data_IF_846494209166
#
_entry.id   IF_846494209166
#
_cell.length_a   1.000
_cell.length_b   1.000
_cell.length_c   1.000
_cell.angle_alpha   90.00
_cell.angle_beta   90.00
_cell.angle_gamma   90.00
#
_symmetry.space_group_name_H-M   'P 1'
#
loop_
_entity.id
_entity.type
_entity.pdbx_description
1 polymer ?
#
# COMPACT_ATOMS: atom_id res chain seq x y z
N UNK A 1 8.99 -12.51 16.04
CA UNK A 1 8.70 -12.04 14.24
C UNK A 1 7.85 -12.28 13.47
N UNK A 2 7.25 -13.59 13.41
CA UNK A 2 6.00 -13.99 12.96
C UNK A 2 5.07 -13.10 13.49
N UNK A 3 4.57 -12.95 14.65
CA UNK A 3 3.68 -12.48 15.84
C UNK A 3 3.56 -10.85 14.94
N UNK A 4 4.60 -10.13 14.73
CA UNK A 4 4.30 -8.78 14.08
C UNK A 4 3.95 -8.87 13.05
N UNK A 5 4.25 -9.86 11.75
CA UNK A 5 3.95 -9.73 10.67
C UNK A 5 2.57 -10.09 10.50
N UNK A 6 1.74 -10.92 11.38
CA UNK A 6 0.60 -11.43 11.76
C UNK A 6 -0.19 -10.55 12.07
N UNK A 7 0.49 -9.48 13.07
CA UNK A 7 -0.36 -8.10 13.87
C UNK A 7 -0.49 -7.10 12.16
N UNK A 8 0.66 -7.06 11.79
CA UNK A 8 0.10 -5.89 10.75
C UNK A 8 -0.47 -6.54 9.67
N UNK A 9 -0.29 -7.49 9.30
CA UNK A 9 -1.29 -7.73 7.90
C UNK A 9 -3.06 -8.08 8.72
N UNK A 10 -3.11 -8.26 9.84
CA UNK A 10 -4.56 -8.12 10.39
C UNK A 10 -4.98 -6.32 10.25
N UNK A 11 -3.83 -5.71 10.87
CA UNK A 11 -3.88 -4.08 10.59
C UNK A 11 -4.75 -3.93 9.61
N UNK A 12 -3.69 -3.76 8.43
CA UNK A 12 -3.75 -3.51 7.41
C UNK A 12 -4.73 -3.87 6.21
N UNK A 13 -5.22 -5.38 6.57
CA UNK A 13 -6.33 -6.30 6.15
C UNK A 13 -7.49 -5.46 7.32
N UNK A 14 -7.96 -5.24 8.05
CA UNK A 14 -8.97 -4.31 8.84
C UNK A 14 -8.70 -3.01 8.04
N UNK A 15 -7.89 -2.18 8.77
CA UNK A 15 -7.93 -0.79 7.70
C UNK A 15 -8.60 -0.76 6.33
N UNK A 16 -7.74 -1.25 5.36
CA UNK A 16 -8.05 -1.82 4.29
C UNK A 16 -9.56 -1.93 3.45
N UNK A 17 -10.08 -2.98 4.51
CA UNK A 17 -11.61 -3.33 4.61
C UNK A 17 -12.10 -2.23 4.88
N UNK A 18 -12.24 -1.81 5.81
CA UNK A 18 -13.04 -0.96 6.60
C UNK A 18 -13.23 0.78 5.64
N UNK A 19 -11.77 1.14 4.81
CA UNK A 19 -11.62 1.99 3.93
C UNK A 19 -12.82 1.88 2.67
N UNK A 20 -12.85 0.23 2.14
CA UNK A 20 -13.26 -0.47 0.84
C UNK A 20 -14.68 0.08 1.35
N UNK A 21 -15.15 -0.99 2.62
CA UNK A 21 -16.52 -0.73 2.76
C UNK A 21 -17.21 1.11 3.06
N UNK A 22 -16.25 1.68 3.44
CA UNK A 22 -17.03 3.28 3.91
C UNK A 22 -16.65 3.87 1.77
N UNK A 23 -15.89 3.38 1.29
CA UNK A 23 -15.93 4.17 -0.06
C UNK A 23 -16.71 3.60 -0.75
N UNK A 24 -17.14 2.43 -0.73
CA UNK A 24 -18.68 2.02 -1.82
C UNK A 24 -19.90 2.24 -1.33
N UNK A 25 -19.93 2.31 -0.07
CA UNK A 25 -21.19 2.90 0.15
C UNK A 25 -21.14 4.90 0.04
N UNK A 26 -20.05 5.20 -0.05
CA UNK A 26 -20.38 6.97 -0.36
C UNK A 26 -20.73 6.99 -1.73
N UNK A 27 -20.19 6.52 -2.77
CA UNK A 27 -19.86 6.57 -4.06
C UNK A 27 -21.28 5.39 -4.57
N UNK A 28 -21.61 4.47 -4.20
CA UNK A 28 -22.48 3.75 -4.10
C UNK A 28 -23.71 3.86 -5.45
N UNK A 29 -24.31 5.39 -5.33
CA UNK A 29 -25.40 5.52 -6.23
C UNK A 29 -24.61 6.30 -7.65
N UNK A 30 -23.63 6.57 -7.57
CA UNK A 30 -22.92 6.95 -8.76
C UNK A 30 -22.00 5.93 -9.67
N UNK A 31 -22.20 5.00 -9.04
CA UNK A 31 -21.14 4.07 -9.33
C UNK A 31 -21.03 3.03 -10.46
N UNK A 32 -20.44 3.01 -11.57
CA UNK A 32 -20.77 2.23 -12.48
C UNK A 32 -20.20 0.83 -12.57
N UNK A 33 -19.93 -0.14 -13.34
CA UNK A 33 -19.65 -1.66 -13.04
C UNK A 33 -17.98 -1.53 -13.05
N UNK A 34 -17.69 -0.55 -14.02
CA UNK A 34 -16.84 -0.22 -14.63
C UNK A 34 -15.41 0.08 -13.10
N UNK A 35 -16.33 1.39 -12.62
CA UNK A 35 -14.99 1.92 -11.16
C UNK A 35 -15.52 0.95 -10.30
N UNK A 36 -16.51 0.07 -10.18
CA UNK A 36 -16.60 -0.71 -8.89
C UNK A 36 -15.58 -1.77 -8.87
N UNK A 37 -15.19 -2.27 -10.26
CA UNK A 37 -14.12 -3.36 -10.72
C UNK A 37 -12.49 -2.59 -10.54
N UNK A 38 -12.68 -1.57 -10.37
CA UNK A 38 -11.72 -0.29 -10.61
C UNK A 38 -11.14 -0.06 -9.43
N UNK A 39 -11.93 -0.04 -8.32
CA UNK A 39 -11.82 -0.17 -6.66
C UNK A 39 -11.41 -0.76 -6.27
N UNK A 40 -12.27 -2.38 -6.58
CA UNK A 40 -12.03 -3.86 -5.67
C UNK A 40 -10.42 -4.17 -6.35
N UNK A 41 -9.75 -4.00 -7.65
CA UNK A 41 -8.49 -3.93 -8.39
C UNK A 41 -7.33 -3.44 -7.44
N UNK A 42 -7.81 -1.91 -7.01
CA UNK A 42 -7.21 -0.88 -6.39
C UNK A 42 -6.45 -1.02 -5.12
N UNK A 43 -7.79 -1.78 -4.43
CA UNK A 43 -7.26 -1.95 -3.02
C UNK A 43 -6.32 -3.65 -2.85
N UNK A 44 -6.82 -4.52 -4.03
CA UNK A 44 -6.55 -5.78 -4.06
C UNK A 44 -4.66 -5.39 -4.03
N UNK A 45 -4.60 -4.65 -4.94
CA UNK A 45 -3.16 -4.21 -5.78
C UNK A 45 -2.62 -3.66 -4.84
N UNK A 46 -3.02 -2.61 -3.72
CA UNK A 46 -2.41 -2.27 -2.92
C UNK A 46 -2.13 -2.73 -1.76
N UNK A 47 -3.42 -3.92 -1.48
CA UNK A 47 -2.67 -4.74 -0.31
C UNK A 47 -1.54 -5.74 -0.54
N UNK A 48 -1.58 -6.19 -1.55
CA UNK A 48 -0.58 -7.38 -2.10
C UNK A 48 0.89 -6.78 -2.24
N UNK A 49 0.93 -5.40 -2.49
CA UNK A 49 1.98 -4.68 -2.48
C UNK A 49 2.67 -4.21 -1.28
N UNK A 50 1.83 -3.50 -0.95
CA UNK A 50 2.54 -3.35 0.84
C UNK A 50 3.00 -4.46 1.46
N UNK A 51 1.98 -5.76 1.26
CA UNK A 51 2.30 -7.21 2.19
C UNK A 51 3.95 -7.58 1.51
N UNK A 52 3.95 -7.33 0.15
CA UNK A 52 5.26 -8.01 -0.33
C UNK A 52 6.35 -7.05 -0.02
N UNK A 53 6.32 -5.32 0.27
CA UNK A 53 7.16 -4.75 0.30
C UNK A 53 7.21 -5.03 1.93
N UNK A 54 6.78 -4.76 2.72
CA UNK A 54 6.52 -5.55 4.08
C UNK A 54 7.95 -6.90 4.39
N UNK A 55 8.00 -7.79 3.43
CA UNK A 55 8.74 -8.60 3.68
C UNK A 55 9.25 -8.09 3.39
N UNK A 56 9.74 -7.98 2.27
CA UNK A 56 11.01 -7.74 2.01
C UNK A 56 12.06 -6.68 2.92
N UNK A 57 11.26 -5.42 3.52
CA UNK A 57 11.67 -4.67 4.39
C UNK A 57 12.57 -5.78 5.66
N UNK A 58 11.48 -6.56 6.09
CA UNK A 58 12.00 -7.38 7.13
C UNK A 58 13.16 -7.99 6.88
N UNK A 59 13.31 -8.73 5.45
CA UNK A 59 14.48 -9.16 5.47
C UNK A 59 15.28 -8.53 5.04
N UNK A 60 15.55 -7.48 4.28
CA UNK A 60 16.70 -6.65 3.91
C UNK A 60 16.92 -5.55 5.16
N UNK A 61 15.97 -5.02 5.95
CA UNK A 61 16.22 -4.57 7.07
C UNK A 61 17.96 -4.11 7.73
N UNK A 62 18.49 -5.31 7.75
CA UNK A 62 19.98 -5.39 8.17
C UNK A 62 20.98 -4.75 6.66
N UNK A 63 20.72 -5.28 5.72
CA UNK A 63 21.60 -4.68 4.71
C UNK A 63 20.85 -3.63 4.43
N UNK A 64 19.70 -2.68 4.06
CA UNK A 64 19.79 -1.52 3.91
C UNK A 64 19.69 -0.38 4.83
N UNK A 65 19.79 -0.61 6.36
CA UNK A 65 19.73 0.18 7.50
C UNK A 65 20.23 1.60 6.91
N UNK A 66 21.18 2.34 6.25
CA UNK A 66 21.10 3.65 6.01
C UNK A 66 20.62 3.96 4.70
N UNK A 67 20.03 3.17 4.27
CA UNK A 67 19.46 3.50 2.75
C UNK A 67 17.91 3.07 2.70
N UNK A 68 17.18 2.83 3.88
CA UNK A 68 15.99 1.91 4.07
C UNK A 68 14.65 2.92 3.42
N UNK A 69 15.24 4.07 3.91
CA UNK A 69 14.02 5.29 3.55
C UNK A 69 14.61 5.81 2.17
N UNK A 70 15.74 5.65 1.50
CA UNK A 70 15.56 6.21 -0.10
C UNK A 70 14.79 5.23 -0.84
N UNK A 71 15.04 3.66 -0.68
CA UNK A 71 14.58 2.40 -1.79
C UNK A 71 13.39 2.22 -1.35
N UNK A 72 12.69 2.93 -0.14
CA UNK A 72 11.07 2.95 0.31
C UNK A 72 10.49 3.43 -0.99
N UNK A 73 11.22 4.91 -0.80
CA UNK A 73 10.42 6.28 -1.71
C UNK A 73 10.75 5.73 -2.89
N UNK A 74 12.18 5.18 -3.86
CA UNK A 74 11.81 4.45 -4.90
C UNK A 74 10.55 3.28 -5.24
N UNK A 75 10.33 2.67 -4.47
CA UNK A 75 9.28 1.10 -4.12
C UNK A 75 8.64 1.74 -4.40
N UNK A 76 7.86 2.81 -3.29
CA UNK A 76 6.49 3.48 -3.59
C UNK A 76 6.23 3.99 -4.92
N UNK A 77 7.27 4.94 -5.53
CA UNK A 77 6.84 6.05 -6.76
C UNK A 77 6.70 4.48 -7.85
N UNK A 78 7.46 3.12 -7.71
CA UNK A 78 7.48 2.23 -8.94
C UNK A 78 5.88 1.61 -8.62
N UNK A 79 5.32 1.47 -7.54
CA UNK A 79 4.10 0.90 -6.90
C UNK A 79 3.12 2.28 -7.72
N UNK A 80 2.99 3.21 -7.87
CA UNK A 80 2.25 4.31 -8.54
C UNK A 80 2.40 4.01 -10.00
N UNK A 81 3.60 3.77 -10.57
CA UNK A 81 4.08 3.50 -12.36
C UNK A 81 3.06 2.26 -12.69
N UNK A 82 3.43 1.34 -11.84
CA UNK A 82 2.86 0.10 -12.33
C UNK A 82 1.83 -0.02 -12.07
N UNK A 83 0.81 0.12 -11.21
CA UNK A 83 -0.55 0.64 -11.16
C UNK A 83 -0.99 1.20 -12.61
N UNK A 84 -0.36 2.40 -13.19
CA UNK A 84 -0.75 3.09 -14.04
C UNK A 84 -0.57 2.07 -15.25
N UNK A 85 -0.06 1.49 -15.36
CA UNK A 85 1.12 0.75 -16.72
C UNK A 85 -0.23 -0.45 -16.84
N UNK A 86 -0.69 -1.13 -15.28
CA UNK A 86 -1.52 -2.51 -15.54
C UNK A 86 -2.99 -1.72 -15.66
N UNK A 87 -3.15 -0.86 -15.33
CA UNK A 87 -4.89 -0.17 -15.63
C UNK A 87 -4.62 0.10 -16.90
N UNK A 88 -4.00 0.77 -17.77
CA UNK A 88 -3.55 0.97 -19.37
C UNK A 88 -3.83 0.06 -20.17
N UNK A 89 -2.74 -0.88 -19.45
CA UNK A 89 -2.79 -1.86 -20.45
C UNK A 89 -4.19 -3.42 -20.44
N UNK A 90 -5.09 -2.91 -19.69
CA UNK A 90 -6.27 -3.45 -19.35
C UNK A 90 -7.93 -2.25 -20.43
N UNK A 91 -7.06 -1.66 -20.87
CA UNK A 91 -7.89 -0.72 -22.17
C UNK A 91 -8.87 0.01 -21.25
N UNK A 92 -8.63 0.24 -20.19
CA UNK A 92 -9.13 1.15 -18.84
C UNK A 92 -8.90 2.37 -19.36
N UNK A 93 -9.42 3.43 -19.84
CA UNK A 93 -9.64 4.71 -19.65
C UNK A 93 -9.52 5.24 -18.39
N UNK A 94 -8.42 6.05 -17.92
CA UNK A 94 -8.54 6.53 -16.38
C UNK A 94 -8.97 8.26 -16.94
N UNK A 95 -10.31 8.15 -16.22
CA UNK A 95 -10.53 9.60 -16.19
C UNK A 95 -10.01 10.23 -15.10
N UNK A 96 -10.11 11.46 -14.52
CA UNK A 96 -9.29 11.97 -13.21
C UNK A 96 -10.13 11.61 -12.05
N UNK A 97 -11.33 11.58 -12.15
CA UNK A 97 -12.51 10.33 -11.20
C UNK A 97 -11.79 9.46 -11.28
N UNK A 98 -11.67 8.76 -11.82
CA UNK A 98 -11.21 7.24 -11.70
C UNK A 98 -9.65 7.11 -10.96
N UNK A 99 -8.88 8.07 -11.23
CA UNK A 99 -7.81 8.57 -10.50
C UNK A 99 -7.81 8.18 -8.99
N UNK A 100 -8.84 9.31 -8.69
CA UNK A 100 -9.09 9.24 -7.18
C UNK A 100 -9.10 8.15 -6.43
N UNK A 101 -10.34 7.47 -7.18
CA UNK A 101 -10.81 5.80 -6.35
C UNK A 101 -9.47 4.60 -6.29
N UNK A 102 -8.12 5.18 -6.85
CA UNK A 102 -7.12 4.60 -6.70
C UNK A 102 -6.47 4.90 -5.50
N UNK A 103 -6.61 6.17 -5.41
CA UNK A 103 -5.53 7.12 -4.87
C UNK A 103 -5.95 6.67 -3.44
N UNK A 104 -7.40 6.83 -2.86
CA UNK A 104 -7.59 6.44 -1.55
C UNK A 104 -7.11 5.18 -0.95
N UNK A 105 -7.42 4.08 -1.40
CA UNK A 105 -5.90 2.96 -0.95
C UNK A 105 -5.01 2.99 -0.77
N UNK A 106 -4.03 4.04 -1.93
CA UNK A 106 -2.95 3.85 -2.22
C UNK A 106 -2.10 4.74 -1.08
N UNK A 107 -2.75 5.90 -0.93
CA UNK A 107 -2.52 6.61 0.46
C UNK A 107 -2.69 6.44 1.93
N UNK A 108 -3.73 5.52 2.25
CA UNK A 108 -4.14 4.55 3.29
C UNK A 108 -2.73 3.69 3.26
N UNK A 109 -2.58 2.86 2.13
CA UNK A 109 -1.37 2.10 2.70
C UNK A 109 0.01 2.22 2.76
N UNK A 110 0.49 3.50 1.74
CA UNK A 110 1.56 4.63 1.42
C UNK A 110 1.66 5.11 3.66
N UNK A 111 0.86 5.72 3.80
CA UNK A 111 0.99 6.23 5.36
C UNK A 111 1.08 5.21 6.42
N UNK A 112 0.53 3.93 5.91
CA UNK A 112 0.68 2.79 6.89
C UNK A 112 2.21 2.62 7.09
N UNK A 113 2.49 1.81 5.57
CA UNK A 113 3.84 2.02 4.94
C UNK A 113 5.56 2.39 6.15
N UNK A 114 4.92 4.02 5.61
CA UNK A 114 5.96 4.94 6.23
C UNK A 114 5.73 4.55 8.02
N UNK A 115 4.70 4.80 8.61
CA UNK A 115 4.94 4.62 9.71
C UNK A 115 5.46 3.23 10.29
N UNK A 116 5.15 1.99 9.82
CA UNK A 116 5.95 0.14 10.28
C UNK A 116 7.39 1.04 9.86
N UNK A 117 7.97 1.28 8.60
CA UNK A 117 9.05 1.46 7.84
C UNK A 117 10.27 2.35 9.44
N UNK A 118 9.28 3.27 9.03
CA UNK A 118 10.14 4.38 10.72
C UNK A 118 10.46 3.90 11.87
N UNK A 119 8.82 2.85 12.33
CA UNK A 119 9.32 2.05 13.58
C UNK A 119 10.39 1.07 13.35
N UNK A 120 10.58 0.12 12.44
CA UNK A 120 11.60 -0.98 12.30
C UNK A 120 13.04 -0.04 12.02
N UNK A 121 13.07 0.91 11.33
CA UNK A 121 14.42 2.16 11.78
C UNK A 121 14.73 2.12 12.64
N UNK A 122 14.05 2.68 13.66
CA UNK A 122 14.50 3.70 14.62
C UNK A 122 14.61 2.42 15.77
N UNK A 123 13.97 1.70 15.57
CA UNK A 123 14.17 -0.27 15.99
C UNK A 123 15.58 -0.91 15.98
N UNK A 124 15.91 -0.65 14.62
CA UNK A 124 17.66 -1.02 14.28
C UNK A 124 18.76 0.26 15.26
N UNK A 125 18.53 1.39 14.51
CA UNK A 125 19.68 2.37 15.38
C UNK A 125 19.52 2.28 16.66
N UNK A 126 18.59 1.47 17.82
CA UNK A 126 18.93 1.57 18.87
C UNK A 126 19.40 0.33 19.36
N UNK A 127 19.76 -0.77 18.80
CA UNK A 127 20.27 -1.69 19.10
C UNK A 127 21.31 -1.79 18.70
N UNK A 128 22.45 -0.91 17.89
CA UNK A 128 23.21 -0.63 17.12
C UNK A 128 24.14 0.28 18.26
N UNK A 129 23.60 1.17 18.85
CA UNK A 129 23.87 1.83 19.98
C UNK A 129 24.17 1.37 21.55
N UNK A 130 23.85 0.17 22.08
CA UNK A 130 23.21 -0.63 23.18
C UNK A 130 24.75 -1.99 23.11
#
# INVERSE_FOLDING_TARGET
MISNILKFTLIISFLLGLAYFLQINIIQTTLSAKETNLIQFSYLFNFAFTYLLMLNILVFKKILEDKLGFVYLGISTLKFVLFYFLVKSKNIEINKSDFLLFFIPFVLCLSIEIFYVSKILNSVNYNKNS
#
